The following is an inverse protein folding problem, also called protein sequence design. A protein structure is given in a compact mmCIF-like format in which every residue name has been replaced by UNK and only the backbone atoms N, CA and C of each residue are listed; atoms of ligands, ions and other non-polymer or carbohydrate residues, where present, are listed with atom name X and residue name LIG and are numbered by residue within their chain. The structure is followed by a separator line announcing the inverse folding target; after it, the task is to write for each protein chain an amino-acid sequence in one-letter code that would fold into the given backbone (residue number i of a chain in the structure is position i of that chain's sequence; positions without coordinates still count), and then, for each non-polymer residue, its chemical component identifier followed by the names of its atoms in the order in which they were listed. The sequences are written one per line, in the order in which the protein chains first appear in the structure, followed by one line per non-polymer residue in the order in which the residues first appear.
data_IF_274110206727
#
_entry.id   IF_274110206727
#
_cell.length_a   1.000
_cell.length_b   1.000
_cell.length_c   1.000
_cell.angle_alpha   90.00
_cell.angle_beta   90.00
_cell.angle_gamma   90.00
#
_symmetry.space_group_name_H-M   'P 1'
#
loop_
_entity.id
_entity.type
_entity.pdbx_description
1 polymer ?
#
# COMPACT_ATOMS: atom_id res chain seq x y z
N UNK A 1 12.60 2.63 20.44
CA UNK A 1 12.78 3.79 19.47
C UNK A 1 12.01 4.66 18.98
N UNK A 2 11.52 6.52 19.24
CA UNK A 2 10.20 7.30 18.77
C UNK A 2 11.19 7.54 17.09
N UNK A 3 10.27 6.91 16.19
CA UNK A 3 10.38 7.60 14.70
C UNK A 3 10.66 9.07 14.93
N UNK A 4 11.86 9.54 14.24
CA UNK A 4 12.23 10.95 14.07
C UNK A 4 11.14 11.45 13.55
N UNK A 5 10.99 13.30 13.52
CA UNK A 5 10.15 14.00 13.04
C UNK A 5 10.31 13.86 11.35
N UNK A 6 11.47 14.04 10.88
CA UNK A 6 11.79 13.51 9.83
C UNK A 6 10.84 12.38 8.87
N UNK A 7 10.83 11.18 9.48
CA UNK A 7 10.59 10.15 8.68
C UNK A 7 9.11 9.45 9.48
N UNK A 8 8.49 10.44 10.18
CA UNK A 8 7.06 10.42 10.87
C UNK A 8 6.02 9.96 9.52
N UNK A 9 5.97 11.08 8.28
CA UNK A 9 5.28 11.29 7.12
C UNK A 9 5.62 10.17 6.91
N UNK A 10 6.53 9.36 6.36
CA UNK A 10 6.77 8.33 5.46
C UNK A 10 5.65 7.20 6.59
N UNK A 11 6.42 6.66 8.00
CA UNK A 11 5.94 5.77 8.60
C UNK A 11 4.00 5.93 8.48
N UNK A 12 3.35 7.29 8.47
CA UNK A 12 2.17 7.94 8.84
C UNK A 12 1.20 7.51 7.52
N UNK A 13 1.84 7.99 6.63
CA UNK A 13 1.28 7.69 4.98
C UNK A 13 1.84 6.02 4.56
N UNK A 14 2.64 5.82 4.82
CA UNK A 14 2.73 4.41 5.35
C UNK A 14 1.82 3.33 5.55
N UNK A 15 1.38 3.93 7.25
CA UNK A 15 0.30 2.72 7.97
C UNK A 15 -0.92 3.15 7.40
N UNK A 16 -1.26 4.41 6.76
CA UNK A 16 -2.12 4.32 5.94
C UNK A 16 -3.03 3.50 4.82
N UNK A 17 -1.41 3.92 3.82
CA UNK A 17 -1.88 2.61 2.83
C UNK A 17 -1.84 1.30 3.03
N UNK A 18 -1.24 0.65 4.49
CA UNK A 18 -1.56 -0.65 4.78
C UNK A 18 -2.62 -0.90 5.39
N UNK A 19 -3.17 -0.03 6.36
CA UNK A 19 -4.36 0.04 6.74
C UNK A 19 -5.76 -0.22 5.72
N UNK A 20 -5.26 0.74 4.73
CA UNK A 20 -6.62 0.37 3.36
C UNK A 20 -6.23 -0.70 2.78
N UNK A 21 -4.77 -1.59 3.13
CA UNK A 21 -4.83 -2.39 2.55
C UNK A 21 -5.58 -3.76 2.97
N UNK A 22 -6.02 -3.45 4.57
CA UNK A 22 -6.41 -4.61 5.23
C UNK A 22 -8.01 -4.24 5.21
N UNK A 23 -8.25 -2.75 4.72
CA UNK A 23 -9.93 -2.83 4.62
C UNK A 23 -10.13 -3.55 3.43
N UNK A 24 -9.38 -3.39 2.36
CA UNK A 24 -9.69 -4.04 1.36
C UNK A 24 -9.71 -5.54 1.73
N UNK A 25 -8.92 -6.27 2.07
CA UNK A 25 -8.89 -7.77 2.58
C UNK A 25 -10.36 -8.16 3.32
N UNK A 26 -10.84 -7.08 4.25
CA UNK A 26 -11.84 -7.06 4.89
C UNK A 26 -12.85 -7.24 4.00
N UNK A 27 -13.01 -5.90 3.28
CA UNK A 27 -14.09 -6.32 2.25
C UNK A 27 -14.10 -7.53 1.24
N UNK A 28 -13.29 -7.97 0.95
CA UNK A 28 -13.28 -9.21 0.18
C UNK A 28 -13.91 -10.58 1.09
N UNK A 29 -13.81 -10.48 2.22
CA UNK A 29 -14.04 -11.38 3.58
C UNK A 29 -15.65 -11.48 3.82
N UNK A 30 -16.17 -9.72 3.78
CA UNK A 30 -17.58 -9.90 3.60
C UNK A 30 -18.45 -9.99 2.72
N UNK A 31 -17.62 -10.13 1.36
CA UNK A 31 -18.35 -10.43 -0.31
C UNK A 31 -18.47 -8.82 -0.70
N UNK A 32 -18.04 -8.03 -0.07
CA UNK A 32 -18.24 -6.79 -1.14
C UNK A 32 -17.12 -6.44 -1.62
N UNK A 33 -16.68 -6.97 -2.74
CA UNK A 33 -15.16 -6.58 -3.87
C UNK A 33 -15.45 -5.24 -4.38
N UNK A 34 -16.92 -4.42 -4.30
CA UNK A 34 -16.84 -3.28 -4.09
C UNK A 34 -15.69 -1.95 -3.53
N UNK A 35 -16.24 -2.40 -2.23
CA UNK A 35 -15.71 -1.73 -1.18
C UNK A 35 -14.02 -2.55 -0.98
N UNK A 36 -13.49 -3.55 -1.26
CA UNK A 36 -12.30 -4.15 -1.65
C UNK A 36 -11.69 -3.36 -2.81
N UNK A 37 -11.87 -2.83 -4.27
CA UNK A 37 -11.96 -2.07 -5.09
C UNK A 37 -11.82 -0.89 -4.61
N UNK A 38 -12.47 -0.23 -3.98
CA UNK A 38 -12.36 1.25 -3.33
C UNK A 38 -10.85 1.79 -2.57
N UNK A 39 -11.00 0.91 -1.53
CA UNK A 39 -10.06 0.64 -0.51
C UNK A 39 -8.65 0.27 -1.61
N UNK A 40 -8.07 -0.43 -2.59
CA UNK A 40 -7.10 -0.63 -2.95
C UNK A 40 -6.89 0.48 -3.67
N UNK A 41 -7.64 1.69 -3.77
CA UNK A 41 -8.05 2.94 -4.78
C UNK A 41 -6.91 3.80 -3.74
N UNK A 42 -7.70 3.76 -2.22
CA UNK A 42 -6.98 4.82 -1.08
C UNK A 42 -5.26 4.43 -0.92
N UNK A 43 -5.43 3.10 -0.81
CA UNK A 43 -4.11 2.78 -0.96
C UNK A 43 -2.96 3.23 -1.50
N UNK A 44 -3.19 2.95 -3.22
CA UNK A 44 -2.54 4.13 -4.22
C UNK A 44 -2.38 5.16 -3.49
N UNK A 45 -3.96 5.82 -3.58
CA UNK A 45 -3.47 7.60 -2.74
C UNK A 45 -2.36 8.17 -1.92
N UNK A 46 -2.13 6.68 -0.74
CA UNK A 46 -1.74 6.99 0.14
C UNK A 46 -0.11 6.83 -0.70
N UNK A 47 0.34 6.08 -1.42
CA UNK A 47 1.49 5.80 -1.99
C UNK A 47 1.90 7.02 -3.09
N UNK A 48 0.80 7.51 -3.79
CA UNK A 48 1.04 9.00 -4.71
C UNK A 48 1.38 10.18 -3.95
N UNK A 49 0.98 10.17 -2.29
CA UNK A 49 1.12 11.18 -2.18
C UNK A 49 2.85 10.81 -1.20
N UNK A 50 3.11 9.75 -0.95
CA UNK A 50 4.23 9.69 -0.86
C UNK A 50 5.57 9.72 -1.87
N UNK A 51 5.26 9.62 -2.83
CA UNK A 51 5.99 10.11 -4.29
C UNK A 51 5.68 11.47 -4.75
N UNK A 52 5.02 12.29 -4.27
CA UNK A 52 4.56 13.78 -4.69
C UNK A 52 5.23 14.24 -3.78
N UNK A 53 5.53 14.38 -2.18
CA UNK A 53 6.52 13.99 -1.42
C UNK A 53 7.80 13.89 -1.84
N UNK A 54 8.34 13.38 -2.30
CA UNK A 54 9.68 13.00 -2.70
C UNK A 54 10.07 12.17 -1.59
N UNK A 55 8.96 11.21 -1.39
CA UNK A 55 10.15 10.23 0.00
C UNK A 55 9.91 8.74 -0.68
N UNK A 56 9.86 8.54 -1.85
CA UNK A 56 9.70 7.49 -2.55
C UNK A 56 9.67 7.82 -4.09
N UNK A 57 10.42 7.45 -4.76
CA UNK A 57 10.92 7.01 -6.13
C UNK A 57 9.67 6.92 -7.19
N UNK A 58 9.85 6.58 -8.65
CA UNK A 58 8.91 6.14 -9.14
C UNK A 58 9.03 4.98 -9.47
N UNK A 59 10.21 4.15 -9.38
CA UNK A 59 10.32 2.60 -9.34
C UNK A 59 9.37 1.80 -7.99
N UNK A 60 9.59 2.90 -7.09
CA UNK A 60 9.11 2.20 -5.84
C UNK A 60 7.72 2.30 -5.87
N UNK A 61 7.69 3.45 -6.68
CA UNK A 61 5.77 3.37 -6.55
C UNK A 61 5.37 2.54 -7.26
N UNK A 62 5.91 2.05 -8.65
CA UNK A 62 5.50 1.35 -9.43
C UNK A 62 5.19 0.21 -8.52
N UNK A 63 6.59 -0.57 -7.98
CA UNK A 63 6.77 -1.97 -7.03
C UNK A 63 5.07 -1.73 -6.06
N UNK A 64 5.37 -0.86 -5.88
CA UNK A 64 4.33 -0.95 -4.53
C UNK A 64 2.64 -0.85 -4.97
N UNK A 65 2.62 -0.06 -6.11
CA UNK A 65 1.27 -0.40 -6.62
C UNK A 65 1.01 -0.96 -7.18
N UNK A 66 1.51 -2.07 -8.05
CA UNK A 66 1.53 -3.05 -9.10
C UNK A 66 0.47 -3.71 -8.72
N UNK A 67 0.40 -5.09 -7.39
CA UNK A 67 -0.28 -5.94 -7.11
C UNK A 67 -1.33 -4.97 -7.12
N UNK A 68 -1.83 -3.97 -6.10
CA UNK A 68 -3.04 -3.28 -6.06
C UNK A 68 -4.31 -2.82 -7.28
N UNK A 69 -3.14 -2.57 -8.90
CA UNK A 69 -3.63 -2.11 -9.48
C UNK A 69 -4.01 -3.39 -10.35
N UNK A 70 -3.32 -4.89 -10.41
CA UNK A 70 -4.01 -6.04 -10.82
C UNK A 70 -4.90 -6.29 -9.80
N UNK A 71 -5.09 -5.99 -9.01
CA UNK A 71 -6.52 -6.22 -8.17
C UNK A 71 -7.48 -5.75 -8.20
N UNK A 72 -7.28 -4.48 -8.71
CA UNK A 72 -8.39 -3.53 -9.48
C UNK A 72 -8.59 -4.32 -10.51
N UNK A 73 -7.77 -4.60 -11.27
CA UNK A 73 -8.06 -4.87 -12.64
C UNK A 73 -8.77 -6.69 -12.77
N UNK A 74 -8.62 -7.73 -12.01
CA UNK A 74 -9.53 -8.68 -11.61
C UNK A 74 -10.33 -8.71 -11.56
N UNK A 75 -10.89 -7.22 -10.19
CA UNK A 75 -12.77 -6.79 -10.40
C UNK A 75 -12.95 -6.56 -11.48
N UNK A 76 -12.41 -5.76 -12.49
CA UNK A 76 -13.11 -5.30 -13.89
C UNK A 76 -13.37 -6.28 -14.53
N UNK A 77 -12.62 -7.79 -14.70
CA UNK A 77 -12.94 -8.91 -15.27
C UNK A 77 -13.58 -10.26 -14.29
N UNK A 78 -14.50 -9.38 -13.23
CA UNK A 78 -15.07 -10.43 -12.21
C UNK A 78 -14.29 -11.67 -11.82
N UNK A 79 -12.85 -11.74 -11.91
CA UNK A 79 -11.86 -12.62 -11.11
C UNK A 79 -11.81 -12.25 -9.45
N UNK A 80 -12.66 -12.71 -8.66
CA UNK A 80 -12.82 -12.59 -7.20
C UNK A 80 -11.31 -13.46 -6.75
N UNK A 81 -11.06 -14.55 -7.07
CA UNK A 81 -10.05 -15.08 -6.39
C UNK A 81 -8.64 -14.69 -6.89
N UNK A 82 -8.64 -14.19 -8.19
CA UNK A 82 -6.87 -13.65 -8.70
C UNK A 82 -7.58 -12.17 -7.66
N UNK A 83 -8.50 -11.28 -7.42
CA UNK A 83 -8.57 -10.25 -6.54
C UNK A 83 -7.61 -10.42 -5.15
N UNK A 84 -8.55 -11.42 -4.66
CA UNK A 84 -8.15 -11.60 -3.51
C UNK A 84 -6.46 -12.22 -3.45
N UNK A 85 -6.02 -12.77 -4.35
CA UNK A 85 -4.65 -13.41 -4.34
C UNK A 85 -3.74 -12.15 -4.22
N UNK A 86 -4.15 -11.33 -5.28
CA UNK A 86 -3.16 -9.46 -5.41
C UNK A 86 -3.21 -8.61 -4.35
N UNK A 87 -4.34 -8.75 -3.80
CA UNK A 87 -4.45 -7.93 -2.05
C UNK A 87 -3.31 -8.53 -1.33
N UNK A 88 -3.21 -9.95 -0.98
CA UNK A 88 -2.52 -10.77 -0.33
C UNK A 88 -0.80 -10.09 -0.51
N UNK A 89 -0.49 -10.30 -1.98
CA UNK A 89 0.91 -9.81 -2.29
C UNK A 89 1.33 -8.25 -2.12
N UNK A 90 -0.33 -7.29 -2.57
CA UNK A 90 0.24 -5.83 -1.75
C UNK A 90 -0.01 -5.71 -0.68
N UNK A 91 -0.32 -6.48 0.07
CA UNK A 91 -0.05 -6.41 1.73
C UNK A 91 1.44 -6.91 2.46
N UNK A 92 1.77 -8.13 1.84
CA UNK A 92 3.08 -8.25 2.25
C UNK A 92 4.07 -7.68 1.51
N UNK A 93 3.98 -7.37 0.42
CA UNK A 93 4.89 -5.77 -0.55
C UNK A 93 5.04 -4.83 0.35
N UNK A 94 3.90 -3.95 0.54
CA UNK A 94 3.71 -3.13 1.17
C UNK A 94 4.09 -2.92 2.82
N UNK A 95 4.13 -3.82 3.95
CA UNK A 95 4.46 -4.17 4.76
C UNK A 95 5.82 -4.27 4.62
N UNK A 96 6.60 -4.64 3.86
CA UNK A 96 8.36 -4.83 3.59
C UNK A 96 8.31 -3.43 2.86
N UNK A 97 8.37 -2.61 2.35
CA UNK A 97 7.78 -1.50 1.62
C UNK A 97 8.78 -0.50 2.44
N UNK A 98 7.17 -0.41 3.65
CA UNK A 98 7.09 0.56 4.74
C UNK A 98 8.06 0.63 5.54
N UNK A 99 8.37 -0.89 6.26
CA UNK A 99 9.51 -1.28 7.17
C UNK A 99 10.78 -0.50 6.47
N UNK A 100 11.38 -0.93 5.34
CA UNK A 100 12.38 -0.44 4.77
C UNK A 100 12.47 0.83 4.97
N UNK A 101 11.53 1.49 4.16
CA UNK A 101 11.45 2.88 3.88
C UNK A 101 11.82 3.61 5.60
N UNK A 102 11.41 3.53 6.36
CA UNK A 102 11.34 4.10 7.45
C UNK A 102 12.78 3.56 8.29
N UNK A 103 12.97 2.58 7.90
CA UNK A 103 14.48 2.06 8.69
C UNK A 103 15.56 3.24 7.95
N UNK A 104 15.80 2.87 6.72
CA UNK A 104 16.46 3.69 5.97
C UNK A 104 16.58 5.29 6.34
N UNK A 105 15.30 6.06 5.94
CA UNK A 105 15.58 6.92 6.68
C UNK A 105 15.85 7.06 7.91
N UNK A 106 15.66 6.76 8.57
CA UNK A 106 16.16 6.84 10.47
C UNK A 106 17.61 6.13 10.42
N UNK A 107 18.00 6.09 9.04
CA UNK A 107 19.99 5.38 9.51
C UNK A 107 20.54 6.86 8.63
N UNK A 108 19.64 7.59 7.58
CA UNK A 108 20.29 8.65 6.76
C UNK A 108 20.83 9.76 7.81
N UNK A 109 20.63 9.99 9.16
CA UNK A 109 20.84 10.96 10.25
C UNK A 109 22.24 10.20 10.73
N UNK A 110 22.91 9.33 11.07
CA UNK A 110 23.91 8.32 11.88
C UNK A 110 25.25 8.25 10.98
#
# INVERSE_FOLDING_TARGET
MAISQKCKPIASSGLMAYLAIDDALEGIHEEDYKEAYSACGNAIGHFNTMFINKHITPEELVKVTAPLIAAKGAYDLNNKDRMFEEILDAMETTKEFIFQKVVACECEGR
#
